data_IF_827297246070
#
_entry.id   IF_827297246070
#
_cell.length_a   1.000
_cell.length_b   1.000
_cell.length_c   1.000
_cell.angle_alpha   90.00
_cell.angle_beta   90.00
_cell.angle_gamma   90.00
#
_symmetry.space_group_name_H-M   'P 1'
#
loop_
_entity.id
_entity.type
_entity.pdbx_description
1 polymer ?
#
# COMPACT_ATOMS: atom_id res chain seq x y z
N UNK A 1 0.38 5.61 -10.65
CA UNK A 1 -1.69 4.36 -10.31
C UNK A 1 -0.97 4.98 -9.19
N UNK A 2 -1.96 5.74 -8.37
CA UNK A 2 -2.67 5.92 -7.04
C UNK A 2 -3.22 4.80 -6.12
N UNK A 3 -2.86 4.15 -4.57
CA UNK A 3 -3.43 3.78 -4.11
C UNK A 3 -4.62 3.58 -4.30
N UNK A 4 -5.99 4.56 -4.29
CA UNK A 4 -7.40 4.35 -4.66
C UNK A 4 -7.60 3.68 -5.92
N UNK A 5 -6.85 3.64 -7.13
CA UNK A 5 -6.84 3.18 -8.52
C UNK A 5 -6.36 1.85 -8.55
N UNK A 6 -5.47 1.45 -7.32
CA UNK A 6 -5.24 0.11 -6.60
C UNK A 6 -6.32 -0.56 -6.02
N UNK A 7 -6.72 0.02 -5.33
CA UNK A 7 -8.15 -1.00 -4.61
C UNK A 7 -9.42 -1.08 -5.95
N UNK A 8 -9.30 0.11 -6.66
CA UNK A 8 -10.64 -0.33 -7.76
C UNK A 8 -10.15 -1.28 -8.33
N UNK A 9 -8.68 -1.29 -8.84
CA UNK A 9 -8.37 -2.53 -9.70
C UNK A 9 -8.41 -3.70 -8.87
N UNK A 10 -8.40 -4.13 -7.93
CA UNK A 10 -8.14 -5.20 -7.28
C UNK A 10 -9.05 -5.61 -6.39
N UNK A 11 -10.06 -4.38 -5.93
CA UNK A 11 -11.42 -4.90 -4.68
C UNK A 11 -12.19 -6.04 -5.56
N UNK A 12 -12.53 -7.38 -4.72
CA UNK A 12 -13.09 -8.10 -5.58
C UNK A 12 -13.36 -9.32 -5.80
N UNK A 13 -11.84 -9.24 -6.25
CA UNK A 13 -11.01 -10.05 -7.31
C UNK A 13 -10.51 -11.76 -6.79
N UNK A 14 -10.35 -12.27 -8.10
CA UNK A 14 -9.96 -13.45 -7.34
C UNK A 14 -8.76 -13.48 -7.93
N UNK A 15 -7.57 -14.69 -7.81
CA UNK A 15 -6.72 -14.35 -8.22
C UNK A 15 -6.57 -14.62 -10.03
N UNK A 16 -7.80 -15.14 -10.46
CA UNK A 16 -7.58 -14.79 -11.96
C UNK A 16 -7.71 -13.48 -12.50
N UNK A 17 -8.81 -12.75 -12.14
CA UNK A 17 -9.07 -11.43 -12.22
C UNK A 17 -7.99 -10.47 -11.70
N UNK A 18 -7.47 -10.54 -10.98
CA UNK A 18 -6.49 -9.36 -10.09
C UNK A 18 -5.19 -9.91 -11.43
N UNK A 19 -5.04 -11.16 -12.33
CA UNK A 19 -3.69 -11.28 -13.14
C UNK A 19 -4.61 -10.46 -14.23
N UNK A 20 -5.56 -10.72 -14.73
CA UNK A 20 -6.19 -9.96 -16.29
C UNK A 20 -6.21 -8.79 -15.95
N UNK A 21 -6.57 -8.01 -14.73
CA UNK A 21 -6.45 -6.31 -14.44
C UNK A 21 -4.97 -5.52 -14.76
N UNK A 22 -4.06 -6.79 -13.66
CA UNK A 22 -2.73 -6.17 -14.12
C UNK A 22 -2.31 -6.34 -15.38
N UNK A 23 -2.49 -7.08 -16.06
CA UNK A 23 -1.90 -7.08 -17.40
C UNK A 23 -2.66 -6.59 -18.62
N UNK A 24 -4.38 -6.10 -18.16
CA UNK A 24 -4.56 -4.94 -18.59
C UNK A 24 -3.81 -3.55 -18.88
N UNK A 25 -3.76 -3.57 -17.21
CA UNK A 25 -2.98 -1.79 -17.17
C UNK A 25 -1.59 -2.03 -17.69
N UNK A 26 -0.90 -3.00 -17.39
CA UNK A 26 0.16 -3.06 -18.25
C UNK A 26 0.44 -2.65 -19.77
N UNK A 27 -0.40 -3.52 -20.90
CA UNK A 27 -0.94 -3.31 -21.62
C UNK A 27 -1.28 -2.10 -22.44
N UNK A 28 -2.03 -1.88 -21.80
CA UNK A 28 -2.67 0.08 -22.01
C UNK A 28 -1.72 0.68 -21.64
N UNK A 29 -0.60 0.71 -20.88
CA UNK A 29 0.70 1.85 -20.49
C UNK A 29 1.63 1.57 -21.43
N UNK A 30 2.07 -0.11 -22.25
CA UNK A 30 2.67 -0.12 -23.27
C UNK A 30 1.99 0.18 -24.67
N UNK A 31 0.78 0.36 -24.59
CA UNK A 31 0.08 0.99 -25.97
C UNK A 31 0.49 2.32 -26.01
N UNK A 32 0.28 3.15 -24.75
CA UNK A 32 0.58 4.43 -24.46
C UNK A 32 1.86 4.91 -24.77
N UNK A 33 2.86 4.11 -25.09
CA UNK A 33 4.21 4.72 -25.18
C UNK A 33 5.13 4.70 -24.55
N UNK A 34 4.55 4.36 -22.91
CA UNK A 34 5.17 4.32 -21.56
C UNK A 34 6.08 3.42 -21.46
N UNK A 35 7.31 3.69 -20.51
CA UNK A 35 8.08 3.16 -20.78
C UNK A 35 8.11 2.68 -19.03
N UNK A 36 7.98 3.28 -17.74
CA UNK A 36 7.48 2.75 -16.40
C UNK A 36 6.34 3.18 -15.94
N UNK A 37 6.07 2.18 -14.81
CA UNK A 37 4.99 2.36 -14.00
C UNK A 37 5.37 2.48 -12.53
N UNK A 38 4.46 3.97 -11.96
CA UNK A 38 4.83 3.82 -10.93
C UNK A 38 3.65 3.55 -10.16
N UNK A 39 3.71 2.88 -9.22
CA UNK A 39 2.70 1.86 -8.30
C UNK A 39 2.48 2.56 -6.64
N UNK A 40 1.47 2.76 -6.22
CA UNK A 40 1.83 3.06 -4.83
C UNK A 40 1.52 2.02 -4.16
N UNK A 41 2.48 1.08 -3.51
CA UNK A 41 1.96 -0.05 -2.85
C UNK A 41 2.21 -0.23 -1.65
N UNK A 42 2.28 0.96 -1.09
CA UNK A 42 2.61 1.44 0.75
C UNK A 42 1.75 2.88 1.05
N UNK A 43 0.49 2.91 0.87
CA UNK A 43 0.18 3.91 1.41
C UNK A 43 0.04 4.62 2.84
N UNK A 44 -0.05 3.55 3.65
CA UNK A 44 -0.45 3.82 4.33
C UNK A 44 0.29 2.55 5.61
N UNK A 45 0.20 2.36 6.65
CA UNK A 45 0.82 1.10 7.62
C UNK A 45 0.24 -0.11 7.04
N UNK A 46 -0.35 -0.57 5.75
CA UNK A 46 -0.60 -1.57 5.34
C UNK A 46 0.44 -1.70 3.63
N UNK A 47 0.30 -2.81 3.16
CA UNK A 47 0.66 -3.15 1.96
C UNK A 47 -0.27 -4.06 0.67
N UNK A 48 0.00 -3.79 -0.19
CA UNK A 48 -0.02 -4.13 -1.43
C UNK A 48 0.37 -5.39 -2.26
N UNK A 49 1.18 -5.81 -0.74
CA UNK A 49 1.81 -7.18 -1.28
C UNK A 49 2.25 -8.08 0.05
N UNK A 50 2.58 -9.26 -0.46
CA UNK A 50 2.85 -10.24 1.14
C UNK A 50 4.21 -10.08 2.06
N UNK A 51 3.75 -9.05 2.91
CA UNK A 51 4.77 -8.38 3.57
C UNK A 51 4.76 -9.32 4.91
N UNK A 52 6.27 -9.89 5.83
CA UNK A 52 6.37 -10.15 7.18
C UNK A 52 6.02 -8.74 8.14
N UNK A 53 6.08 -7.44 7.82
CA UNK A 53 6.14 -6.31 8.72
C UNK A 53 4.36 -5.86 8.79
N UNK A 54 3.85 -5.71 7.57
CA UNK A 54 2.61 -4.52 7.43
C UNK A 54 1.47 -5.77 6.86
N UNK A 55 0.33 -5.50 7.79
CA UNK A 55 -0.48 -5.76 7.29
C UNK A 55 -1.21 -5.86 5.87
N UNK A 56 -1.59 -6.82 4.86
CA UNK A 56 -2.43 -5.83 3.38
C UNK A 56 -3.16 -5.38 4.05
N UNK A 57 -3.41 -4.50 3.04
CA UNK A 57 -4.94 -3.65 2.96
C UNK A 57 -6.02 -4.48 2.19
N UNK A 58 -7.32 -4.07 3.28
CA UNK A 58 -8.33 -4.97 2.97
C UNK A 58 -8.59 -5.57 1.63
N UNK A 59 -8.70 -4.59 0.39
CA UNK A 59 -8.95 -5.39 -0.90
C UNK A 59 -8.42 -6.51 -1.57
N UNK A 60 -6.60 -6.34 -1.06
CA UNK A 60 -5.76 -7.62 -1.46
C UNK A 60 -5.36 -8.86 -0.48
N UNK A 61 -6.41 -8.65 0.86
CA UNK A 61 -6.36 -9.34 1.66
C UNK A 61 -6.76 -11.06 1.55
N UNK A 62 -7.62 -11.36 1.15
CA UNK A 62 -7.89 -12.55 0.17
C UNK A 62 -6.96 -12.86 -0.95
N UNK A 63 -6.76 -12.46 -1.52
CA UNK A 63 -5.29 -12.58 -2.66
C UNK A 63 -4.87 -12.96 -2.25
N UNK A 64 -4.25 -12.64 -0.61
CA UNK A 64 -2.37 -12.74 -0.36
C UNK A 64 -2.69 -14.00 0.32
N UNK A 65 -4.11 -14.07 0.95
CA UNK A 65 -4.20 -15.21 2.26
C UNK A 65 -4.24 -16.59 0.96
N UNK A 66 -4.83 -16.43 -0.39
CA UNK A 66 -5.03 -17.38 -1.41
C UNK A 66 -3.31 -17.49 -1.89
N UNK A 67 -2.21 -17.13 -1.34
CA UNK A 67 -1.10 -17.51 -2.22
C UNK A 67 -0.28 -16.15 -3.53
N UNK A 68 -1.62 -15.47 -3.66
CA UNK A 68 -1.51 -14.94 -4.58
C UNK A 68 -0.66 -12.94 -4.27
N UNK A 69 0.75 -13.04 -4.76
CA UNK A 69 0.91 -11.58 -4.05
C UNK A 69 0.89 -10.68 -5.47
N UNK A 70 0.13 -9.58 -5.52
CA UNK A 70 -0.22 -8.43 -6.37
C UNK A 70 0.89 -7.96 -7.29
N UNK A 71 2.06 -7.28 -5.99
CA UNK A 71 3.21 -6.69 -6.56
C UNK A 71 4.55 -7.49 -7.38
N UNK A 72 3.96 -8.91 -6.83
CA UNK A 72 5.07 -9.81 -7.51
C UNK A 72 5.07 -10.36 -8.87
N UNK A 73 3.29 -10.24 -8.69
CA UNK A 73 2.56 -10.88 -10.65
C UNK A 73 2.77 -9.03 -11.43
N UNK A 74 2.47 -7.83 -10.71
CA UNK A 74 3.06 -6.41 -11.31
C UNK A 74 4.14 -6.69 -12.08
N UNK A 75 5.36 -6.43 -10.84
CA UNK A 75 6.91 -6.68 -11.67
C UNK A 75 7.07 -7.62 -12.57
N UNK A 76 6.77 -8.84 -12.53
CA UNK A 76 6.88 -9.97 -13.95
C UNK A 76 5.63 -8.87 -14.89
N UNK A 77 4.60 -8.95 -14.93
CA UNK A 77 3.81 -8.05 -15.61
C UNK A 77 4.10 -7.29 -16.40
N UNK A 78 5.18 -6.11 -15.98
CA UNK A 78 5.40 -4.94 -16.43
C UNK A 78 6.74 -5.56 -17.17
N UNK A 79 7.57 -6.16 -16.93
CA UNK A 79 8.75 -6.55 -16.92
C UNK A 79 8.62 -6.99 -18.43
N UNK A 80 7.70 -8.59 -18.48
CA UNK A 80 7.28 -9.12 -19.58
C UNK A 80 7.01 -8.28 -20.74
N UNK A 81 6.61 -7.00 -20.37
CA UNK A 81 6.18 -5.90 -21.27
C UNK A 81 7.28 -4.55 -22.00
N UNK A 82 8.78 -5.11 -20.71
CA UNK A 82 9.51 -4.15 -21.35
C UNK A 82 9.63 -2.64 -20.56
N UNK A 83 8.22 -2.71 -19.53
CA UNK A 83 8.43 -1.63 -18.65
C UNK A 83 9.40 -1.44 -17.54
N UNK A 84 9.33 -0.66 -16.60
CA UNK A 84 10.10 -0.51 -15.66
C UNK A 84 9.42 -0.20 -14.72
N UNK A 85 9.15 -1.07 -13.37
CA UNK A 85 8.24 -0.82 -12.27
C UNK A 85 8.87 -0.38 -10.76
N UNK A 86 8.00 0.99 -10.98
CA UNK A 86 8.63 1.69 -9.36
C UNK A 86 7.74 1.70 -7.98
N UNK A 87 7.70 1.06 -6.79
CA UNK A 87 7.33 1.06 -6.01
C UNK A 87 7.20 2.44 -5.11
N UNK A 88 6.43 2.78 -5.36
CA UNK A 88 6.16 4.02 -4.26
C UNK A 88 5.62 3.80 -2.87
N UNK A 89 5.93 4.29 -2.06
CA UNK A 89 5.78 3.99 -0.22
C UNK A 89 5.96 5.30 0.06
N UNK A 90 4.92 5.15 1.41
CA UNK A 90 4.42 6.29 2.00
C UNK A 90 5.40 6.16 3.51
N UNK A 91 6.61 6.63 3.84
CA UNK A 91 7.21 5.86 5.26
C UNK A 91 6.68 6.09 6.14
N UNK A 92 6.12 7.43 6.17
CA UNK A 92 5.93 7.97 7.64
C UNK A 92 4.36 8.26 7.54
N UNK A 93 3.33 7.56 6.62
CA UNK A 93 1.92 7.43 6.69
C UNK A 93 1.64 6.53 6.90
N UNK A 94 1.02 6.54 8.21
CA UNK A 94 0.28 4.92 9.11
C UNK A 94 -1.15 4.89 8.67
N UNK A 95 -2.18 5.79 8.29
CA UNK A 95 -3.67 5.77 8.06
C UNK A 95 -4.15 7.35 8.28
N UNK A 96 -5.68 7.25 7.92
CA UNK A 96 -6.61 8.27 7.79
C UNK A 96 -7.44 8.09 9.19
N UNK A 97 -7.71 7.24 10.02
CA UNK A 97 -7.97 7.08 11.33
C UNK A 97 -6.98 6.22 12.51
N UNK A 98 -8.12 6.09 13.54
CA UNK A 98 -7.53 5.35 14.69
C UNK A 98 -7.42 4.17 14.34
N UNK A 99 -7.98 3.61 13.96
CA UNK A 99 -7.85 2.08 13.11
C UNK A 99 -6.82 1.45 12.57
N UNK A 100 -5.90 2.60 11.97
CA UNK A 100 -4.90 2.28 11.70
C UNK A 100 -3.27 2.31 12.91
N UNK A 101 -3.82 2.94 13.97
CA UNK A 101 -2.79 3.47 14.46
C UNK A 101 -2.74 2.21 16.28
N UNK A 102 -3.66 0.88 16.56
CA UNK A 102 -4.15 0.20 17.30
C UNK A 102 -3.64 -1.52 16.84
N UNK A 103 -3.67 -1.69 17.43
CA UNK A 103 -3.59 -3.63 17.73
C UNK A 103 -2.86 -4.23 16.61
N UNK A 104 -3.16 -4.07 15.14
CA UNK A 104 -3.48 -5.13 14.39
C UNK A 104 -2.06 -5.41 13.77
N UNK A 105 -1.11 -4.55 14.18
CA UNK A 105 0.21 -4.25 13.54
C UNK A 105 1.42 -4.52 14.58
N UNK A 106 1.10 -5.44 15.37
CA UNK A 106 2.09 -5.80 16.47
C UNK A 106 3.62 -5.45 16.45
N UNK A 107 3.99 -5.98 15.05
CA UNK A 107 5.29 -4.92 14.82
C UNK A 107 5.49 -3.90 14.52
N UNK A 108 5.00 -3.34 14.33
CA UNK A 108 4.31 -1.56 14.05
C UNK A 108 4.79 -1.04 15.54
N UNK A 109 3.29 -1.54 16.40
CA UNK A 109 3.30 -1.01 17.57
C UNK A 109 4.36 -1.39 18.22
N UNK A 110 5.68 -2.40 18.10
CA UNK A 110 6.61 -2.29 18.26
C UNK A 110 7.68 -1.32 18.01
N UNK A 111 7.40 -0.70 16.80
CA UNK A 111 8.56 0.67 16.50
C UNK A 111 8.04 1.39 17.11
N UNK A 112 6.81 1.81 17.30
CA UNK A 112 5.76 2.73 18.15
C UNK A 112 5.82 3.31 19.38
N UNK A 113 5.79 1.64 20.25
CA UNK A 113 6.27 1.79 21.45
C UNK A 113 7.70 2.16 22.33
N UNK A 114 8.42 1.63 20.86
CA UNK A 114 10.22 2.32 21.53
C UNK A 114 10.52 3.49 21.19
N UNK A 115 9.55 4.49 20.37
CA UNK A 115 9.40 5.49 19.86
C UNK A 115 8.18 6.97 20.79
N UNK A 116 7.75 5.94 21.89
CA UNK A 116 5.74 6.72 21.83
C UNK A 116 5.98 7.63 22.92
N UNK A 117 7.46 7.48 23.75
CA UNK A 117 7.86 9.10 24.71
C UNK A 117 8.52 10.07 23.98
N UNK A 118 8.79 9.88 22.57
CA UNK A 118 9.22 10.77 21.88
C UNK A 118 8.23 11.91 21.14
N UNK A 119 8.67 12.97 21.53
CA UNK A 119 7.89 14.19 20.57
C UNK A 119 7.33 13.86 19.37
N UNK A 120 8.30 13.02 18.75
CA UNK A 120 8.43 12.47 17.21
C UNK A 120 7.19 11.79 17.00
N UNK A 121 7.47 10.89 17.74
CA UNK A 121 6.34 9.48 17.24
C UNK A 121 4.75 10.03 17.87
N UNK A 122 4.44 10.80 18.89
CA UNK A 122 3.65 11.73 19.25
C UNK A 122 2.83 12.37 17.98
N UNK A 123 4.06 12.70 17.43
CA UNK A 123 3.60 13.88 15.85
C UNK A 123 3.41 12.98 14.40
N UNK A 124 4.26 11.80 14.72
CA UNK A 124 3.72 10.62 13.32
C UNK A 124 2.30 10.46 13.60
N UNK A 125 1.52 9.88 15.12
CA UNK A 125 0.75 9.23 15.82
C UNK A 125 -0.39 10.04 15.32
N UNK A 126 -0.14 11.75 15.24
CA UNK A 126 -1.22 12.51 15.27
C UNK A 126 -1.57 12.93 14.36
N UNK A 127 -1.43 12.41 12.63
CA UNK A 127 -2.08 12.93 11.40
C UNK A 127 -3.18 12.12 11.47
N UNK A 128 -4.02 12.15 12.37
CA UNK A 128 -5.76 11.50 12.49
C UNK A 128 -6.58 13.02 12.67
N UNK A 129 -7.33 12.77 11.53
CA UNK A 129 -7.81 14.57 11.46
C UNK A 129 -8.83 15.24 11.71
N UNK A 130 -9.86 14.17 12.64
CA UNK A 130 -11.26 14.02 13.18
C UNK A 130 -11.49 15.25 14.00
N UNK A 131 -10.35 15.24 15.22
CA UNK A 131 -11.02 16.14 16.11
C UNK A 131 -9.49 17.39 17.13
N UNK A 132 -8.36 17.09 16.43
CA UNK A 132 -6.89 18.01 17.00
C UNK A 132 -6.45 18.64 16.05
N UNK A 133 -5.89 19.27 16.26
CA UNK A 133 -5.04 20.44 15.56
C UNK A 133 -4.00 19.87 14.74
N UNK A 134 -3.65 20.27 13.52
CA UNK A 134 -2.84 19.49 12.61
C UNK A 134 -1.85 19.97 13.41
N UNK A 135 -0.79 18.95 13.01
CA UNK A 135 0.55 18.64 14.23
C UNK A 135 1.47 19.74 13.69
N UNK A 136 1.34 21.01 12.95
CA UNK A 136 1.81 22.39 12.52
C UNK A 136 0.98 23.33 13.56
N UNK A 137 0.59 22.92 13.97
CA UNK A 137 -0.44 24.15 14.71
C UNK A 137 -0.43 24.21 16.06
N UNK A 138 0.56 23.36 16.85
CA UNK A 138 1.40 23.12 18.23
C UNK A 138 2.21 24.28 18.85
#
# INVERSE_FOLDING_TARGET
>A
MSHYEMEDLLTGKDAAGARAALDTLMDNCRSYGMNAVILHVRANSDAYYKSKIFKPVKSVQALIAGGFDPLAYAVQAAHKRGLQLHAWLNPYRIGTDESYAVGDNAKQDVWFSKFSNSQYNRRCYYYIPRRRKPFWTA
#
